data_IF_473699450901
#
_entry.id   IF_473699450901
#
_cell.length_a   1.000
_cell.length_b   1.000
_cell.length_c   1.000
_cell.angle_alpha   90.00
_cell.angle_beta   90.00
_cell.angle_gamma   90.00
#
_symmetry.space_group_name_H-M   'P 1'
#
loop_
_entity.id
_entity.type
_entity.pdbx_description
1 polymer ?
#
# COMPACT_ATOMS: atom_id res chain seq x y z
N UNK A 1 -15.34 9.54 16.21
CA UNK A 1 -16.71 10.52 16.22
C UNK A 1 -16.65 10.48 14.32
N UNK A 2 -17.82 10.33 14.31
CA UNK A 2 -18.51 10.42 12.09
C UNK A 2 -18.73 11.85 12.25
N UNK A 3 -18.20 12.44 11.33
CA UNK A 3 -18.83 13.80 11.04
C UNK A 3 -20.00 13.46 10.46
N UNK A 4 -21.23 15.12 10.49
CA UNK A 4 -22.33 14.73 9.40
C UNK A 4 -21.77 14.89 8.47
N UNK A 5 -20.84 15.24 7.75
CA UNK A 5 -20.74 15.52 6.22
C UNK A 5 -19.76 14.00 5.21
N UNK A 6 -19.88 12.97 6.02
CA UNK A 6 -19.43 11.97 5.57
C UNK A 6 -20.25 10.71 4.71
N UNK A 7 -20.45 10.23 4.15
CA UNK A 7 -21.05 9.07 3.93
C UNK A 7 -20.64 7.80 4.20
N UNK A 8 -21.17 7.15 5.22
CA UNK A 8 -20.61 5.72 5.63
C UNK A 8 -21.96 4.76 4.88
N UNK A 9 -21.88 3.69 4.49
CA UNK A 9 -22.71 2.75 4.61
C UNK A 9 -23.56 2.24 5.79
N UNK A 10 -24.79 1.59 5.85
CA UNK A 10 -25.08 1.30 7.02
C UNK A 10 -24.31 -0.33 6.90
N UNK A 11 -23.58 -0.83 6.41
CA UNK A 11 -23.49 -2.24 6.19
C UNK A 11 -21.81 -2.29 6.80
N UNK A 12 -21.17 -1.07 6.48
CA UNK A 12 -20.13 -0.75 7.08
C UNK A 12 -19.43 -1.40 8.26
N UNK A 13 -18.53 -2.12 8.71
CA UNK A 13 -17.85 -2.51 10.01
C UNK A 13 -16.65 -1.81 10.32
N UNK A 14 -17.29 -0.36 11.18
CA UNK A 14 -16.33 0.30 11.74
C UNK A 14 -16.54 0.15 13.44
N UNK A 15 -15.19 0.00 13.50
CA UNK A 15 -14.64 -0.59 15.52
C UNK A 15 -15.00 0.84 16.04
N UNK A 16 -14.79 0.33 17.53
CA UNK A 16 -14.60 1.47 17.99
C UNK A 16 -13.48 2.58 18.28
N UNK A 17 -14.12 3.83 18.51
CA UNK A 17 -12.69 5.13 18.66
C UNK A 17 -11.79 5.41 17.19
N UNK A 18 -13.21 4.79 15.87
CA UNK A 18 -12.45 4.63 14.48
C UNK A 18 -12.82 6.66 14.13
N UNK A 19 -12.02 7.44 14.53
CA UNK A 19 -12.18 9.10 13.61
C UNK A 19 -12.43 8.66 12.44
N UNK A 20 -13.39 9.68 11.98
CA UNK A 20 -13.77 9.49 10.23
C UNK A 20 -13.67 11.43 9.68
N UNK A 21 -13.13 11.94 9.26
CA UNK A 21 -13.04 12.86 8.96
C UNK A 21 -14.26 13.19 7.76
N UNK A 22 -14.71 14.97 7.69
CA UNK A 22 -15.66 15.39 6.60
C UNK A 22 -15.17 14.93 5.28
N UNK A 23 -16.25 15.04 4.59
CA UNK A 23 -16.12 14.01 3.02
C UNK A 23 -15.44 13.12 2.45
N UNK A 24 -15.60 12.23 3.56
CA UNK A 24 -14.65 10.43 2.92
C UNK A 24 -16.25 9.96 2.82
N UNK A 25 -16.08 9.08 1.82
CA UNK A 25 -17.33 7.85 1.58
C UNK A 25 -16.11 6.33 2.04
N UNK A 26 -17.35 5.74 2.62
CA UNK A 26 -17.11 4.44 2.61
C UNK A 26 -18.25 3.63 2.59
N UNK A 27 -17.51 2.32 1.61
CA UNK A 27 -18.77 1.03 1.13
C UNK A 27 -19.28 0.48 2.00
N UNK A 28 -20.35 -0.72 1.52
CA UNK A 28 -20.94 -1.53 2.24
C UNK A 28 -19.81 -2.81 3.08
N UNK A 29 -19.59 -3.32 2.22
CA UNK A 29 -18.47 -4.59 2.33
C UNK A 29 -16.79 -4.01 3.15
N UNK A 30 -17.13 -3.12 3.80
CA UNK A 30 -15.44 -2.89 4.32
C UNK A 30 -15.73 -2.35 5.84
N UNK A 31 -14.55 -3.34 6.54
CA UNK A 31 -14.20 -3.46 8.01
C UNK A 31 -12.70 -2.35 8.33
N UNK A 32 -13.10 -1.49 9.19
CA UNK A 32 -11.84 -0.80 10.12
C UNK A 32 -12.17 -1.35 11.18
N UNK A 33 -10.97 -1.59 11.62
CA UNK A 33 -9.98 -1.38 12.86
C UNK A 33 -10.41 -1.08 14.14
N UNK A 34 -10.06 -1.10 15.15
CA UNK A 34 -10.32 0.05 16.43
C UNK A 34 -8.73 0.95 16.20
N UNK A 35 -9.23 2.05 17.01
CA UNK A 35 -8.50 3.44 16.91
C UNK A 35 -7.74 3.57 15.31
N UNK A 36 -8.51 3.59 14.36
CA UNK A 36 -8.01 3.87 13.16
C UNK A 36 -8.29 5.94 12.78
N UNK A 37 -7.76 6.36 12.29
CA UNK A 37 -7.75 7.65 11.87
C UNK A 37 -7.75 7.57 10.29
N UNK A 38 -8.99 8.33 9.88
CA UNK A 38 -9.83 8.24 8.31
C UNK A 38 -9.84 9.93 8.09
N UNK A 39 -8.79 10.50 7.25
CA UNK A 39 -8.65 11.83 6.79
C UNK A 39 -9.83 11.95 5.58
N UNK A 40 -10.35 13.23 5.67
CA UNK A 40 -10.63 14.10 5.10
C UNK A 40 -10.55 13.93 3.16
N UNK A 41 -11.86 13.15 2.53
CA UNK A 41 -11.62 13.36 1.11
C UNK A 41 -11.22 11.45 0.67
N UNK A 42 -11.17 10.76 2.21
CA UNK A 42 -10.67 9.45 1.49
C UNK A 42 -11.86 8.83 1.29
N UNK A 43 -11.54 7.91 -0.13
CA UNK A 43 -12.36 7.18 -0.56
C UNK A 43 -12.10 5.37 0.11
N UNK A 44 -13.11 4.81 0.92
CA UNK A 44 -12.83 3.23 0.90
C UNK A 44 -13.79 2.32 0.45
N UNK A 45 -13.86 1.69 -0.88
CA UNK A 45 -14.32 0.81 -1.28
C UNK A 45 -14.80 -0.13 -0.97
N UNK A 46 -15.51 -1.43 -1.34
CA UNK A 46 -15.86 -2.64 -1.34
C UNK A 46 -14.79 -3.27 -1.30
N UNK A 47 -14.28 -3.94 -0.31
CA UNK A 47 -13.28 -5.19 -0.14
C UNK A 47 -12.39 -4.67 0.58
N UNK A 48 -12.00 -3.45 1.31
CA UNK A 48 -11.22 -2.83 2.09
C UNK A 48 -11.47 -3.88 3.42
N UNK A 49 -10.50 -4.31 3.93
CA UNK A 49 -9.85 -5.10 5.72
C UNK A 49 -9.20 -4.02 6.31
N UNK A 50 -9.18 -3.10 6.69
CA UNK A 50 -8.04 -1.96 7.37
C UNK A 50 -7.67 -2.51 9.05
N UNK A 51 -7.00 -3.01 8.90
CA UNK A 51 -6.42 -3.02 10.74
C UNK A 51 -6.36 -2.09 11.57
N UNK A 52 -6.01 -2.27 12.70
CA UNK A 52 -6.12 -1.75 13.94
C UNK A 52 -4.77 -0.25 14.09
N UNK A 53 -5.06 1.41 14.61
CA UNK A 53 -4.30 2.25 14.60
C UNK A 53 -4.13 2.69 13.67
N UNK A 54 -4.61 2.42 12.58
CA UNK A 54 -4.18 3.10 11.05
C UNK A 54 -4.59 4.80 10.54
N UNK A 55 -3.68 5.07 9.82
CA UNK A 55 -4.32 6.22 10.04
C UNK A 55 -4.08 6.70 8.32
N UNK A 56 -5.21 7.13 7.72
CA UNK A 56 -5.05 7.13 6.52
C UNK A 56 -5.41 9.00 6.10
N UNK A 57 -4.62 9.50 5.18
CA UNK A 57 -4.80 11.25 4.87
C UNK A 57 -5.84 11.24 4.52
N UNK A 58 -5.53 12.52 3.81
CA UNK A 58 -6.46 12.76 2.84
C UNK A 58 -6.71 12.71 1.27
N UNK A 59 -7.48 12.19 0.61
CA UNK A 59 -7.51 11.88 -0.67
C UNK A 59 -7.06 10.48 -1.16
N UNK A 60 -6.99 9.50 -0.19
CA UNK A 60 -6.26 8.42 -0.30
C UNK A 60 -7.65 7.78 -0.94
N UNK A 61 -7.49 6.68 -1.98
CA UNK A 61 -8.28 5.49 -2.84
C UNK A 61 -8.22 4.19 -2.24
N UNK A 62 -8.69 3.59 -1.38
CA UNK A 62 -8.38 1.85 -0.72
C UNK A 62 -9.22 1.16 -1.54
N UNK A 63 -9.11 -0.03 -2.29
CA UNK A 63 -9.66 -0.74 -2.80
C UNK A 63 -10.56 -0.35 -3.93
N UNK A 64 -9.97 0.51 -4.49
CA UNK A 64 -10.46 0.60 -6.06
C UNK A 64 -10.59 -0.64 -6.75
N UNK A 65 -11.32 -0.84 -8.18
CA UNK A 65 -11.39 -1.77 -8.95
C UNK A 65 -9.68 -1.45 -9.65
N UNK A 66 -9.06 -3.06 -9.67
CA UNK A 66 -7.88 -3.09 -10.56
C UNK A 66 -8.16 -2.81 -11.84
N UNK A 67 -6.67 -1.75 -11.75
CA UNK A 67 -6.30 -0.84 -13.70
C UNK A 67 -5.62 -2.79 -14.42
N UNK A 68 -6.61 -3.63 -14.84
CA UNK A 68 -6.52 -4.76 -15.29
C UNK A 68 -8.06 -5.04 -16.53
N UNK A 69 -7.75 -4.93 -17.80
CA UNK A 69 -8.82 -5.54 -18.60
C UNK A 69 -9.43 -6.77 -18.52
N UNK A 70 -8.79 -7.24 -18.04
CA UNK A 70 -9.32 -8.74 -17.66
C UNK A 70 -10.31 -8.78 -16.42
N UNK A 71 -9.61 -7.90 -15.48
CA UNK A 71 -10.82 -7.65 -14.05
C UNK A 71 -12.80 -7.75 -14.51
N UNK A 72 -13.20 -8.65 -14.42
CA UNK A 72 -14.59 -8.57 -14.29
C UNK A 72 -15.50 -8.70 -13.25
N UNK A 73 -15.47 -7.85 -12.23
CA UNK A 73 -16.26 -7.55 -11.10
C UNK A 73 -16.26 -8.38 -10.27
N UNK A 74 -15.23 -9.68 -9.94
CA UNK A 74 -14.81 -10.62 -8.77
C UNK A 74 -15.19 -9.99 -7.66
N UNK A 75 -15.28 -10.32 -6.81
CA UNK A 75 -15.43 -10.52 -5.06
C UNK A 75 -13.77 -10.28 -4.74
N UNK A 76 -13.15 -9.55 -4.60
CA UNK A 76 -11.70 -9.19 -3.62
C UNK A 76 -11.68 -8.30 -3.14
N UNK A 77 -10.28 -8.57 -2.57
CA UNK A 77 -10.09 -7.58 -1.22
C UNK A 77 -8.88 -6.59 -1.42
N UNK A 78 -8.37 -5.78 -0.45
CA UNK A 78 -7.34 -5.35 0.03
C UNK A 78 -7.50 -5.47 1.48
N UNK A 79 -6.40 -6.19 1.91
CA UNK A 79 -6.37 -5.89 3.36
C UNK A 79 -5.19 -5.67 4.09
N UNK A 80 -5.22 -4.45 5.12
CA UNK A 80 -3.80 -3.84 5.48
C UNK A 80 -3.97 -3.83 6.78
N UNK A 81 -2.86 -4.32 7.55
CA UNK A 81 -2.58 -4.67 8.55
C UNK A 81 -2.17 -3.69 9.68
N UNK A 82 -2.10 -3.75 10.84
CA UNK A 82 -2.32 -2.61 11.63
C UNK A 82 -0.90 -2.12 12.28
N UNK A 83 -1.20 -0.55 12.31
CA UNK A 83 -0.39 0.89 12.73
C UNK A 83 0.49 1.05 11.55
N UNK A 84 -0.52 0.87 10.16
CA UNK A 84 -0.27 1.43 8.73
C UNK A 84 -0.36 3.28 8.72
N UNK A 85 0.34 3.96 8.10
CA UNK A 85 0.13 5.07 7.76
C UNK A 85 -0.04 5.21 6.23
N UNK A 86 -1.07 5.84 5.69
CA UNK A 86 -1.32 5.97 4.41
C UNK A 86 -1.52 7.37 4.22
N UNK A 87 -0.36 8.15 3.35
CA UNK A 87 -0.39 9.50 3.43
C UNK A 87 -1.16 9.84 2.04
N UNK A 88 -1.11 11.00 1.94
CA UNK A 88 -1.97 11.79 1.23
C UNK A 88 -2.39 11.02 -0.22
N UNK A 89 -3.24 10.79 -0.99
CA UNK A 89 -3.56 10.63 -2.58
C UNK A 89 -2.83 9.53 -2.67
N UNK A 90 -2.76 8.46 -1.94
CA UNK A 90 -1.90 6.79 -2.21
C UNK A 90 -3.49 5.93 -2.53
N UNK A 91 -3.12 5.91 -3.61
CA UNK A 91 -4.21 4.51 -4.08
C UNK A 91 -3.86 3.15 -4.15
N UNK A 92 -4.88 2.30 -3.79
CA UNK A 92 -4.37 0.76 -3.30
C UNK A 92 -5.29 0.07 -4.25
N UNK A 93 -5.55 -0.78 -5.36
CA UNK A 93 -6.54 -1.53 -6.12
C UNK A 93 -6.55 -2.77 -5.22
N UNK A 94 -7.78 -3.37 -5.68
CA UNK A 94 -8.37 -4.60 -4.42
C UNK A 94 -8.01 -5.99 -5.78
N UNK A 95 -7.28 -7.00 -5.25
CA UNK A 95 -7.35 -8.42 -5.96
C UNK A 95 -7.84 -8.32 -7.35
N UNK A 96 -7.33 -9.54 -8.45
CA UNK A 96 -8.03 -9.74 -9.21
C UNK A 96 -8.49 -11.39 -9.13
N UNK A 97 -8.78 -12.06 -9.72
CA UNK A 97 -9.11 -13.12 -9.96
C UNK A 97 -7.93 -14.60 -9.35
N UNK A 98 -6.53 -13.73 -9.46
CA UNK A 98 -5.58 -14.73 -9.51
C UNK A 98 -5.32 -15.34 -8.31
N UNK A 99 -5.08 -13.64 -7.68
CA UNK A 99 -4.32 -13.86 -5.50
C UNK A 99 -5.88 -13.44 -4.55
N UNK A 100 -6.69 -13.23 -5.57
CA UNK A 100 -8.28 -12.95 -4.80
C UNK A 100 -8.13 -11.22 -4.11
N UNK A 101 -7.01 -10.68 -3.50
CA UNK A 101 -6.25 -9.94 -2.55
C UNK A 101 -4.86 -8.81 -3.06
N UNK A 102 -5.10 -7.51 -2.54
CA UNK A 102 -3.62 -6.84 -2.10
C UNK A 102 -3.51 -7.05 -1.13
N UNK A 103 -2.42 -7.13 -0.70
CA UNK A 103 -1.90 -7.24 1.14
C UNK A 103 -0.88 -6.53 1.60
N UNK A 104 -1.67 -5.53 2.41
CA UNK A 104 0.02 -4.58 3.11
C UNK A 104 0.39 -5.31 4.80
N UNK A 105 0.91 -5.52 5.44
CA UNK A 105 1.52 -6.09 6.20
C UNK A 105 1.51 -4.80 6.98
N UNK A 106 1.82 -4.98 8.58
CA UNK A 106 1.70 -3.96 9.58
C UNK A 106 3.05 -3.55 9.84
N UNK A 107 2.64 -2.23 10.65
CA UNK A 107 4.03 -0.85 10.93
C UNK A 107 4.32 -0.51 9.72
N UNK A 108 3.42 -0.06 8.77
CA UNK A 108 3.98 0.22 7.37
C UNK A 108 3.80 1.89 6.77
N UNK A 109 4.86 2.56 6.31
CA UNK A 109 4.58 4.33 5.67
C UNK A 109 4.36 3.77 4.01
N UNK A 110 3.33 3.96 3.87
CA UNK A 110 3.08 4.89 2.41
C UNK A 110 3.02 6.40 2.16
N UNK A 111 4.30 6.59 1.88
CA UNK A 111 3.83 8.18 1.58
C UNK A 111 2.97 8.35 0.03
N UNK A 112 3.08 9.67 0.45
CA UNK A 112 1.93 10.28 -0.58
C UNK A 112 2.51 10.15 -2.10
N UNK A 113 1.03 10.10 -2.87
CA UNK A 113 1.30 9.72 -4.13
C UNK A 113 0.99 8.36 -4.60
N UNK A 114 1.91 7.22 -3.66
CA UNK A 114 2.26 6.18 -3.85
C UNK A 114 0.95 5.10 -4.69
N UNK A 115 1.68 4.29 -5.74
CA UNK A 115 0.75 3.53 -6.05
C UNK A 115 0.73 1.88 -5.83
N UNK A 116 -0.18 1.35 -5.32
CA UNK A 116 0.05 -0.06 -5.25
C UNK A 116 -0.91 -1.01 -5.86
N UNK A 117 -1.06 -1.75 -7.09
CA UNK A 117 -1.77 -2.20 -8.04
C UNK A 117 -2.33 -3.38 -7.69
N UNK A 118 -2.89 -4.42 -8.39
CA UNK A 118 -4.04 -5.22 -7.65
C UNK A 118 -2.93 -6.30 -7.62
N UNK A 119 -2.93 -7.62 -7.03
CA UNK A 119 -2.42 -9.01 -6.51
C UNK A 119 -0.94 -8.31 -5.82
N UNK A 120 -1.00 -7.29 -5.37
CA UNK A 120 0.50 -7.07 -4.87
C UNK A 120 0.73 -7.56 -3.17
N UNK A 121 1.82 -7.93 -2.85
CA UNK A 121 2.04 -8.38 -1.44
C UNK A 121 3.02 -7.77 -0.51
N UNK A 122 2.55 -6.96 0.03
CA UNK A 122 4.02 -5.91 1.13
C UNK A 122 3.87 -6.34 2.30
N UNK A 123 5.42 -6.88 2.47
CA UNK A 123 5.59 -7.17 4.25
C UNK A 123 5.33 -6.37 5.03
N UNK A 124 5.97 -6.59 6.04
CA UNK A 124 5.29 -5.92 7.55
C UNK A 124 6.73 -4.35 7.41
N UNK A 125 6.99 -3.86 8.19
CA UNK A 125 7.56 -2.77 8.72
C UNK A 125 8.23 -1.79 7.35
N UNK A 126 7.76 -2.08 5.99
CA UNK A 126 8.07 -1.38 4.98
C UNK A 126 7.95 0.35 4.79
N UNK A 127 8.55 1.09 4.21
CA UNK A 127 8.90 2.29 3.71
C UNK A 127 8.41 2.64 2.40
N UNK A 128 7.65 2.94 1.91
CA UNK A 128 7.68 3.55 0.41
C UNK A 128 8.00 4.94 0.49
N UNK A 129 8.43 5.86 -0.49
CA UNK A 129 8.71 7.27 -0.28
C UNK A 129 7.49 7.36 -1.18
N UNK A 130 7.47 8.73 -1.44
CA UNK A 130 6.36 9.30 -2.23
C UNK A 130 6.71 8.79 -4.05
N UNK A 131 5.23 8.97 -4.54
CA UNK A 131 5.50 8.35 -6.23
C UNK A 131 5.81 6.93 -6.33
N UNK A 132 6.17 6.06 -4.81
CA UNK A 132 6.76 4.99 -5.63
C UNK A 132 5.60 4.09 -6.30
N UNK A 133 5.67 3.28 -7.05
CA UNK A 133 4.76 2.53 -7.97
C UNK A 133 5.17 1.25 -7.94
N UNK A 134 4.00 0.41 -7.63
CA UNK A 134 3.87 -1.15 -7.87
C UNK A 134 3.19 -1.24 -8.86
N UNK A 135 3.59 -2.08 -9.74
CA UNK A 135 2.32 -2.65 -11.09
C UNK A 135 1.76 -3.78 -10.63
N UNK A 136 0.78 -4.63 -11.29
CA UNK A 136 0.26 -6.00 -10.69
C UNK A 136 1.43 -6.98 -9.99
N UNK A 137 0.99 -8.17 -8.82
CA UNK A 137 1.57 -9.34 -9.17
C UNK A 137 3.27 -8.99 -8.14
N UNK A 138 3.45 -7.37 -7.57
CA UNK A 138 4.54 -7.43 -6.82
C UNK A 138 4.34 -8.03 -5.60
N UNK A 139 5.82 -8.70 -5.35
CA UNK A 139 6.44 -8.76 -3.91
C UNK A 139 6.92 -8.36 -3.08
N UNK A 140 6.70 -7.79 -1.89
CA UNK A 140 7.81 -7.06 -1.60
C UNK A 140 7.54 -8.00 0.23
N UNK A 141 9.09 -8.08 0.48
CA UNK A 141 9.37 -8.47 1.87
C UNK A 141 9.55 -7.84 2.79
N UNK A 142 9.95 -8.06 4.44
CA UNK A 142 9.83 -7.81 5.32
C UNK A 142 10.68 -6.13 5.39
N UNK A 143 10.51 -4.94 5.86
CA UNK A 143 11.83 -4.07 6.03
C UNK A 143 12.22 -3.75 5.14
N UNK A 144 11.43 -3.56 3.99
CA UNK A 144 11.88 -3.49 2.79
C UNK A 144 11.67 -1.40 2.14
N UNK A 145 12.37 -0.79 2.14
CA UNK A 145 12.66 0.85 1.62
C UNK A 145 12.71 0.82 0.56
N UNK A 146 11.81 1.14 0.09
CA UNK A 146 11.72 2.24 -1.34
C UNK A 146 11.84 3.39 -1.67
N UNK A 147 12.75 4.07 -2.10
CA UNK A 147 12.60 5.49 -2.05
C UNK A 147 11.87 6.00 -3.29
N UNK A 148 11.96 7.60 -3.54
CA UNK A 148 10.82 8.22 -3.74
C UNK A 148 10.90 8.06 -5.55
N UNK A 149 9.88 8.33 -6.25
CA UNK A 149 9.96 8.04 -7.65
C UNK A 149 10.33 6.88 -8.44
N UNK A 150 10.52 5.71 -7.67
CA UNK A 150 10.60 4.22 -7.80
C UNK A 150 9.59 3.52 -8.79
N UNK A 151 9.78 3.05 -9.70
CA UNK A 151 8.61 2.34 -10.42
C UNK A 151 9.21 0.75 -10.35
N UNK A 152 8.05 -0.11 -9.91
CA UNK A 152 8.52 -1.69 -9.98
C UNK A 152 7.72 -2.48 -10.84
N UNK A 153 8.10 -3.30 -11.93
CA UNK A 153 7.48 -3.93 -12.84
C UNK A 153 6.63 -4.99 -12.34
N UNK A 154 5.67 -5.67 -13.15
CA UNK A 154 4.73 -6.45 -12.76
C UNK A 154 5.52 -7.58 -12.32
N UNK A 155 4.74 -8.78 -11.21
CA UNK A 155 5.69 -9.66 -11.27
C UNK A 155 7.59 -9.96 -10.18
N UNK A 156 7.75 -8.82 -10.44
CA UNK A 156 8.83 -8.92 -9.38
C UNK A 156 8.58 -8.97 -8.06
N UNK A 157 9.94 -9.65 -7.70
CA UNK A 157 9.67 -9.99 -6.05
C UNK A 157 11.09 -9.17 -5.23
N UNK A 158 10.88 -8.18 -4.01
CA UNK A 158 11.88 -7.57 -3.51
C UNK A 158 12.25 -8.53 -2.24
N UNK A 159 13.23 -8.89 -2.09
CA UNK A 159 13.65 -9.55 -0.98
C UNK A 159 13.81 -8.68 0.81
N UNK A 160 13.72 -9.28 1.71
CA UNK A 160 13.97 -8.43 2.94
C UNK A 160 14.92 -7.67 3.20
N UNK A 161 14.48 -6.29 3.67
CA UNK A 161 15.66 -5.74 4.28
C UNK A 161 16.09 -4.92 2.97
N UNK A 162 15.98 -4.98 1.66
CA UNK A 162 16.35 -4.47 0.11
C UNK A 162 15.89 -3.07 0.45
N UNK A 163 16.80 -1.98 -0.05
CA UNK A 163 16.94 -0.67 -0.16
C UNK A 163 16.73 -0.35 -1.74
N UNK A 164 15.68 -0.22 -1.93
CA UNK A 164 15.88 0.28 -3.67
C UNK A 164 15.95 2.17 -3.67
N UNK A 165 17.10 3.09 -4.68
CA UNK A 165 17.12 3.86 -4.52
C UNK A 165 16.11 4.86 -5.29
N UNK A 166 16.39 6.14 -5.32
CA UNK A 166 15.01 6.54 -5.45
C UNK A 166 15.32 6.54 -7.19
N UNK A 167 14.25 7.23 -7.83
CA UNK A 167 14.35 7.22 -9.42
C UNK A 167 14.88 6.08 -10.10
N UNK A 168 14.41 4.74 -9.68
CA UNK A 168 14.87 3.32 -9.99
C UNK A 168 13.77 2.55 -10.62
N UNK A 169 14.04 1.78 -12.12
CA UNK A 169 13.37 1.57 -12.62
C UNK A 169 13.79 -0.37 -12.27
N UNK A 170 13.09 -0.88 -11.20
CA UNK A 170 12.88 -2.17 -11.12
C UNK A 170 12.19 -3.03 -11.92
N UNK A 171 12.98 -4.05 -12.67
CA UNK A 171 12.74 -4.90 -13.98
C UNK A 171 13.04 -5.79 -13.99
N UNK A 172 13.27 -6.41 -12.23
CA UNK A 172 14.00 -7.83 -12.33
C UNK A 172 13.66 -7.96 -10.85
N UNK A 173 14.03 -9.17 -10.12
CA UNK A 173 13.99 -9.55 -8.68
C UNK A 173 14.89 -8.93 -7.97
N UNK A 174 14.74 -7.80 -6.94
CA UNK A 174 15.93 -7.67 -5.86
C UNK A 174 16.23 -8.79 -4.51
N UNK A 175 17.26 -9.06 -4.46
CA UNK A 175 17.72 -10.24 -3.60
C UNK A 175 17.36 -9.70 -2.13
N UNK A 176 17.17 -10.19 -1.26
CA UNK A 176 17.45 -9.95 0.40
C UNK A 176 18.84 -8.99 1.05
N UNK A 177 18.72 -8.05 1.83
CA UNK A 177 19.84 -7.40 2.15
C UNK A 177 20.80 -6.45 1.21
N UNK A 178 20.30 -6.16 0.15
CA UNK A 178 20.80 -5.23 -0.95
C UNK A 178 20.65 -3.72 -1.12
N UNK A 179 21.41 -2.83 -1.50
CA UNK A 179 20.95 -1.95 -2.06
C UNK A 179 20.72 -1.88 -3.47
N UNK A 180 20.15 -1.31 -3.79
CA UNK A 180 19.22 -1.71 -5.61
C UNK A 180 19.36 0.15 -6.43
N UNK A 181 20.07 -0.30 -7.30
CA UNK A 181 20.73 1.22 -7.52
C UNK A 181 20.69 1.16 -8.73
N UNK A 182 21.00 2.87 -10.14
CA UNK A 182 21.09 2.72 -10.90
C UNK A 182 20.26 2.89 -12.27
N UNK A 183 20.57 2.50 -13.43
CA UNK A 183 20.05 2.14 -14.63
C UNK A 183 20.93 1.86 -15.71
N UNK A 184 20.99 0.52 -15.75
CA UNK A 184 20.92 -0.71 -15.44
C UNK A 184 20.85 -1.06 -14.17
N UNK A 185 19.73 -1.98 -13.54
CA UNK A 185 19.96 -1.54 -11.76
C UNK A 185 20.73 -2.54 -11.50
N UNK A 186 21.49 -1.98 -10.22
CA UNK A 186 22.76 -2.78 -9.96
C UNK A 186 22.61 -2.89 -8.35
N UNK A 187 23.29 -3.81 -7.68
CA UNK A 187 23.11 -4.48 -6.38
C UNK A 187 24.27 -4.16 -5.68
N UNK A 188 24.25 -3.59 -4.72
CA UNK A 188 25.64 -3.71 -3.59
C UNK A 188 24.84 -4.04 -2.40
N UNK A 189 25.61 -4.83 -1.86
CA UNK A 189 25.18 -5.70 -0.48
C UNK A 189 25.70 -4.14 0.71
N UNK A 190 24.61 -4.36 1.54
CA UNK A 190 24.39 -3.20 2.69
C UNK A 190 25.54 -3.55 3.54
N UNK A 191 26.11 -4.81 3.57
CA UNK A 191 27.21 -5.38 4.49
C UNK A 191 28.25 -3.98 4.09
N UNK A 192 28.57 -3.62 2.88
CA UNK A 192 29.76 -3.44 2.54
C UNK A 192 29.60 -1.40 2.31
N UNK A 193 28.17 -1.27 2.83
CA UNK A 193 28.02 0.43 3.19
C UNK A 193 28.76 0.92 4.34
N UNK A 194 30.16 0.91 4.70
CA UNK A 194 30.44 1.35 5.87
C UNK A 194 31.63 2.07 5.94
N UNK A 195 32.25 2.29 4.42
CA UNK A 195 33.38 2.62 4.35
C UNK A 195 33.14 3.75 3.45
N UNK A 196 33.17 5.37 4.29
CA UNK A 196 33.36 6.77 3.57
C UNK A 196 34.59 7.03 2.93
N UNK A 197 34.52 6.74 1.39
CA UNK A 197 35.31 7.20 0.25
C UNK A 197 35.61 8.67 0.27
#
# INVERSE_FOLDING_TARGET
MKQPLSYIHPNAKIAKNVVIDPFTSIDGDVVIGEGSIIGSNVSIMDGARIGKNCTIYPGAVISANPQDLKYNNEKTFVEIGDNVTIRECVTINKGTNDRLKTVIGSNCLIMAYSHIAHDCFVGNNCIFSNNTTLAGHVTVGDYVIISGLTAIHQFCSIGNHAFVTGGSLVRKDVPPYVKAAREPLSYLSLIHISEPT
#
